data_IF_857863177618
#
_entry.id   IF_857863177618
#
_cell.length_a   1.000
_cell.length_b   1.000
_cell.length_c   1.000
_cell.angle_alpha   90.00
_cell.angle_beta   90.00
_cell.angle_gamma   90.00
#
_symmetry.space_group_name_H-M   'P 1'
#
loop_
_entity.id
_entity.type
_entity.pdbx_description
1 polymer ?
#
# COMPACT_ATOMS: atom_id res chain seq x y z
N UNK A 1 6.08 13.58 -5.94
CA UNK A 1 4.89 12.84 -5.49
C UNK A 1 5.25 11.56 -4.77
N UNK A 2 4.27 10.71 -4.53
CA UNK A 2 4.51 9.46 -3.82
C UNK A 2 4.40 8.27 -4.78
N UNK A 3 5.52 7.56 -4.99
CA UNK A 3 5.54 6.30 -5.75
C UNK A 3 4.62 5.27 -5.13
N UNK A 4 4.12 4.36 -5.97
CA UNK A 4 3.20 3.31 -5.53
C UNK A 4 3.84 2.44 -4.45
N UNK A 5 5.15 2.31 -4.52
CA UNK A 5 5.90 1.56 -3.52
C UNK A 5 5.80 2.26 -2.16
N UNK A 6 5.92 3.57 -2.17
CA UNK A 6 5.84 4.36 -0.95
C UNK A 6 4.42 4.38 -0.43
N UNK A 7 3.47 4.51 -1.35
CA UNK A 7 2.06 4.45 -1.01
C UNK A 7 1.74 3.12 -0.35
N UNK A 8 2.29 2.05 -0.90
CA UNK A 8 2.09 0.73 -0.36
C UNK A 8 2.78 0.59 0.99
N UNK A 9 3.94 1.22 1.15
CA UNK A 9 4.66 1.19 2.41
C UNK A 9 3.85 1.89 3.50
N UNK A 10 3.31 3.05 3.17
CA UNK A 10 2.50 3.82 4.10
C UNK A 10 1.22 3.06 4.44
N UNK A 11 0.59 2.53 3.41
CA UNK A 11 -0.65 1.78 3.58
C UNK A 11 -0.41 0.52 4.39
N UNK A 12 0.74 -0.11 4.16
CA UNK A 12 1.10 -1.32 4.87
C UNK A 12 1.29 -1.01 6.35
N UNK A 13 1.93 0.11 6.63
CA UNK A 13 2.22 0.52 8.00
C UNK A 13 0.96 0.97 8.73
N UNK A 14 0.14 1.75 8.03
CA UNK A 14 -1.06 2.35 8.64
C UNK A 14 -2.23 1.37 8.63
N UNK A 15 -2.14 0.34 7.81
CA UNK A 15 -3.21 -0.63 7.72
C UNK A 15 -4.28 -0.18 6.73
N UNK A 16 -3.87 0.66 5.80
CA UNK A 16 -4.80 1.21 4.81
C UNK A 16 -4.60 0.54 3.46
N UNK A 17 -4.03 -0.64 3.47
CA UNK A 17 -3.79 -1.39 2.24
C UNK A 17 -5.08 -2.07 1.78
N UNK A 18 -5.92 -1.28 1.13
CA UNK A 18 -7.22 -1.74 0.65
C UNK A 18 -7.29 -1.59 -0.86
N UNK A 19 -8.21 -2.31 -1.49
CA UNK A 19 -8.38 -2.21 -2.93
C UNK A 19 -7.14 -2.64 -3.69
N UNK A 20 -6.63 -1.75 -4.54
CA UNK A 20 -5.42 -2.03 -5.30
C UNK A 20 -4.23 -2.15 -4.37
N UNK A 21 -4.20 -1.33 -3.33
CA UNK A 21 -3.13 -1.37 -2.35
C UNK A 21 -3.17 -2.67 -1.56
N UNK A 22 -4.32 -3.31 -1.54
CA UNK A 22 -4.44 -4.60 -0.89
C UNK A 22 -3.74 -5.65 -1.73
N UNK A 23 -3.84 -5.52 -3.04
CA UNK A 23 -3.21 -6.44 -3.96
C UNK A 23 -1.69 -6.24 -3.92
N UNK A 24 -1.26 -4.99 -3.94
CA UNK A 24 0.16 -4.66 -3.95
C UNK A 24 0.80 -4.99 -2.60
N UNK A 25 0.18 -4.54 -1.53
CA UNK A 25 0.73 -4.71 -0.19
C UNK A 25 0.43 -6.09 0.36
N UNK A 26 -0.46 -6.81 -0.32
CA UNK A 26 -0.76 -8.21 -0.01
C UNK A 26 -1.38 -8.37 1.37
N UNK A 27 -2.24 -7.44 1.73
CA UNK A 27 -2.93 -7.50 3.00
C UNK A 27 -4.20 -8.34 2.87
#
# INVERSE_FOLDING_TARGET
GLPRKILCAIAKKKGKCKGALKLVCKCX
#
